data_IF_218999450434
#
_entry.id   IF_218999450434
#
_cell.length_a   1.000
_cell.length_b   1.000
_cell.length_c   1.000
_cell.angle_alpha   90.00
_cell.angle_beta   90.00
_cell.angle_gamma   90.00
#
_symmetry.space_group_name_H-M   'P 1'
#
loop_
_entity.id
_entity.type
_entity.pdbx_description
1 polymer ?
#
# COMPACT_ATOMS: atom_id res chain seq x y z
N UNK A 1 48.12 -6.69 22.91
CA UNK A 1 47.24 -7.88 22.58
C UNK A 1 46.12 -6.97 22.38
N UNK A 2 46.06 -5.95 21.12
CA UNK A 2 44.84 -5.05 21.24
C UNK A 2 44.42 -4.74 19.82
N UNK A 3 45.33 -4.57 19.02
CA UNK A 3 45.10 -4.26 17.54
C UNK A 3 44.11 -5.44 16.51
N UNK A 4 44.87 -7.10 16.72
CA UNK A 4 43.75 -7.90 16.24
C UNK A 4 42.93 -7.98 16.65
N UNK A 5 42.63 -7.96 17.60
CA UNK A 5 41.13 -8.17 18.07
C UNK A 5 39.96 -6.88 18.22
N UNK A 6 40.64 -5.82 17.81
CA UNK A 6 40.05 -5.03 17.20
C UNK A 6 39.61 -5.10 16.46
N UNK A 7 40.35 -5.61 14.75
CA UNK A 7 40.14 -5.81 13.77
C UNK A 7 39.04 -6.50 13.35
N UNK A 8 38.54 -8.35 14.11
CA UNK A 8 38.41 -9.06 14.11
C UNK A 8 36.51 -8.86 14.50
N UNK A 9 36.43 -7.91 15.55
CA UNK A 9 35.59 -7.37 16.49
C UNK A 9 34.99 -6.58 15.24
N UNK A 10 35.32 -5.70 14.32
CA UNK A 10 35.09 -4.59 13.62
C UNK A 10 34.72 -5.57 11.91
N UNK A 11 35.23 -7.03 12.10
CA UNK A 11 34.73 -7.72 10.97
C UNK A 11 33.12 -8.61 11.47
N UNK A 12 33.43 -8.95 12.59
CA UNK A 12 31.67 -9.88 13.04
C UNK A 12 30.39 -8.74 12.78
N UNK A 13 31.03 -7.02 13.36
CA UNK A 13 30.08 -5.99 12.56
C UNK A 13 29.45 -5.85 11.81
N UNK A 14 30.86 -5.87 11.15
CA UNK A 14 30.54 -5.83 9.31
C UNK A 14 29.78 -7.16 8.77
N UNK A 15 29.49 -7.89 8.84
CA UNK A 15 29.06 -9.48 8.46
C UNK A 15 27.54 -9.25 9.23
N UNK A 16 27.50 -8.55 10.39
CA UNK A 16 26.05 -8.68 10.79
C UNK A 16 25.31 -7.53 9.84
N UNK A 17 26.18 -6.73 10.12
CA UNK A 17 25.74 -5.19 9.04
C UNK A 17 24.94 -5.78 7.87
N UNK A 18 26.20 -6.64 6.80
CA UNK A 18 25.83 -6.87 6.04
C UNK A 18 25.26 -7.87 5.47
N UNK A 19 24.45 -8.77 6.55
CA UNK A 19 23.33 -9.88 6.41
C UNK A 19 21.96 -9.37 6.74
N UNK A 20 21.75 -7.74 7.39
CA UNK A 20 20.53 -7.81 7.72
C UNK A 20 19.93 -6.63 7.28
N UNK A 21 21.04 -5.38 6.51
CA UNK A 21 20.62 -4.38 5.86
C UNK A 21 20.36 -4.49 4.51
N UNK A 22 20.48 -5.53 4.02
CA UNK A 22 19.61 -5.73 2.64
C UNK A 22 18.40 -6.81 2.96
N UNK A 23 18.38 -7.19 3.70
CA UNK A 23 16.76 -7.61 4.10
C UNK A 23 15.89 -6.94 4.66
N UNK A 24 16.19 -5.96 5.96
CA UNK A 24 15.56 -4.24 6.11
C UNK A 24 15.41 -3.80 4.78
N UNK A 25 15.97 -3.39 4.06
CA UNK A 25 16.22 -2.75 2.83
C UNK A 25 15.13 -3.12 1.84
N UNK A 26 15.08 -4.88 1.33
CA UNK A 26 14.02 -5.54 0.82
C UNK A 26 12.55 -5.36 1.63
N UNK A 27 12.67 -5.64 2.79
CA UNK A 27 11.29 -5.55 3.63
C UNK A 27 10.75 -4.07 3.59
N UNK A 28 11.41 -2.66 3.27
CA UNK A 28 10.84 -1.48 3.28
C UNK A 28 10.69 -1.21 2.24
N UNK A 29 11.27 -1.63 0.69
CA UNK A 29 11.60 -1.33 -0.66
C UNK A 29 10.38 -2.09 -1.63
N UNK A 30 10.12 -3.22 -0.95
CA UNK A 30 9.54 -4.16 -1.75
C UNK A 30 7.93 -3.45 -1.48
N UNK A 31 7.01 -2.54 -0.34
CA UNK A 31 5.94 -2.61 -0.07
C UNK A 31 5.90 -0.61 -0.53
N UNK A 32 6.94 -0.35 -0.66
CA UNK A 32 7.48 1.27 -1.33
C UNK A 32 6.88 1.10 -2.65
N UNK A 33 7.83 0.07 -3.41
CA UNK A 33 7.56 -0.20 -4.37
C UNK A 33 5.71 -0.72 -5.26
N UNK A 34 5.73 -1.27 -4.61
CA UNK A 34 3.54 -1.67 -4.69
C UNK A 34 3.24 -0.73 -4.75
N UNK A 35 3.38 0.40 -3.22
CA UNK A 35 2.97 2.05 -3.10
C UNK A 35 3.22 2.64 -4.60
N UNK A 36 4.52 2.70 -5.07
CA UNK A 36 4.66 3.51 -6.34
C UNK A 36 3.89 2.94 -7.58
N UNK A 37 3.54 1.96 -7.98
CA UNK A 37 2.45 1.10 -8.97
C UNK A 37 1.02 1.57 -8.15
N UNK A 38 0.70 1.61 -7.64
CA UNK A 38 -0.60 2.09 -7.39
C UNK A 38 -0.70 3.41 -7.52
N UNK A 39 0.40 4.18 -8.01
CA UNK A 39 0.01 5.81 -8.48
C UNK A 39 -0.85 5.96 -9.41
N UNK A 40 -2.31 5.71 -9.18
CA UNK A 40 -2.89 5.81 -10.94
C UNK A 40 -2.61 7.33 -11.15
N UNK A 41 -2.24 7.33 -12.47
CA UNK A 41 -1.65 8.30 -13.04
C UNK A 41 -2.56 9.60 -13.08
N UNK A 42 -2.75 10.80 -13.24
CA UNK A 42 -3.55 11.61 -13.56
C UNK A 42 -4.87 11.58 -14.44
N UNK A 43 -4.46 11.40 -15.71
CA UNK A 43 -5.38 10.88 -16.66
C UNK A 43 -6.44 9.08 -15.81
N UNK A 44 -5.69 8.39 -15.35
CA UNK A 44 -6.57 7.36 -15.49
C UNK A 44 -7.17 7.99 -13.77
N UNK A 45 -7.11 8.65 -12.92
CA UNK A 45 -7.47 9.35 -11.97
C UNK A 45 -8.85 9.74 -12.42
N UNK A 46 -8.94 11.33 -13.58
CA UNK A 46 -9.64 11.62 -14.13
C UNK A 46 -10.93 10.84 -14.77
N UNK A 47 -10.42 9.28 -15.51
CA UNK A 47 -11.13 8.47 -16.23
C UNK A 47 -11.96 8.09 -14.99
N UNK A 48 -11.56 7.09 -14.15
CA UNK A 48 -12.01 6.53 -13.05
C UNK A 48 -12.66 7.55 -12.69
N UNK A 49 -12.68 9.39 -12.37
CA UNK A 49 -14.16 9.95 -11.86
C UNK A 49 -15.26 10.36 -12.31
N UNK A 50 -14.78 10.30 -13.78
CA UNK A 50 -15.59 10.15 -14.94
C UNK A 50 -16.98 8.64 -15.02
N UNK A 51 -16.03 8.33 -14.71
CA UNK A 51 -16.76 6.71 -15.18
C UNK A 51 -17.58 6.48 -13.40
N UNK A 52 -17.23 6.67 -12.78
CA UNK A 52 -18.06 7.11 -10.73
C UNK A 52 -19.25 8.35 -11.26
N UNK A 53 -18.81 9.37 -11.79
CA UNK A 53 -19.83 10.17 -11.97
C UNK A 53 -21.45 9.83 -12.69
N UNK A 54 -20.51 9.42 -14.16
CA UNK A 54 -21.60 8.48 -15.10
C UNK A 54 -22.62 7.77 -14.53
N UNK A 55 -22.32 6.89 -13.48
CA UNK A 55 -22.78 5.53 -13.37
C UNK A 55 -23.79 6.20 -12.17
N UNK A 56 -23.38 6.67 -11.31
CA UNK A 56 -24.12 7.79 -10.61
C UNK A 56 -25.23 7.87 -11.06
N UNK A 57 -25.16 8.96 -12.07
CA UNK A 57 -26.16 9.91 -12.30
C UNK A 57 -26.86 8.81 -13.05
N UNK A 58 -26.75 7.80 -14.22
CA UNK A 58 -27.36 6.62 -14.79
C UNK A 58 -28.52 6.17 -14.02
N UNK A 59 -27.98 5.69 -12.29
CA UNK A 59 -29.06 5.62 -11.46
C UNK A 59 -29.28 6.36 -11.06
N UNK A 60 -29.39 7.91 -10.54
CA UNK A 60 -30.98 8.88 -10.44
C UNK A 60 -31.92 8.77 -11.75
N UNK A 61 -30.94 9.19 -13.33
CA UNK A 61 -32.05 8.92 -14.39
C UNK A 61 -33.19 7.73 -14.08
N UNK A 62 -32.38 6.35 -13.83
CA UNK A 62 -33.65 5.24 -13.92
C UNK A 62 -34.08 5.65 -12.48
N UNK A 63 -34.86 6.57 -11.65
CA UNK A 63 -35.02 6.67 -10.80
C UNK A 63 -35.14 5.87 -9.43
N UNK A 64 -33.68 5.76 -9.44
CA UNK A 64 -33.62 5.29 -8.07
C UNK A 64 -33.40 6.77 -6.96
N UNK A 65 -33.36 6.52 -5.57
CA UNK A 65 -33.05 7.46 -4.64
C UNK A 65 -31.83 8.07 -4.30
N UNK A 66 -31.41 9.05 -4.44
CA UNK A 66 -30.19 9.62 -4.35
C UNK A 66 -29.29 8.73 -3.28
N UNK A 67 -29.61 8.72 -1.93
CA UNK A 67 -29.10 7.45 -0.87
C UNK A 67 -28.51 6.11 -1.89
N UNK A 68 -29.47 5.36 -2.15
CA UNK A 68 -29.43 3.77 -2.94
C UNK A 68 -28.72 3.89 -3.86
N UNK A 69 -28.30 5.39 -4.52
CA UNK A 69 -27.45 5.33 -5.70
C UNK A 69 -26.23 5.45 -5.24
N UNK A 70 -25.88 6.07 -4.23
CA UNK A 70 -24.84 6.81 -3.35
C UNK A 70 -24.29 5.86 -2.93
N UNK A 71 -25.25 4.68 -2.18
CA UNK A 71 -24.53 3.24 -1.37
C UNK A 71 -23.99 2.72 -2.53
N UNK A 72 -25.04 2.55 -4.13
CA UNK A 72 -24.82 1.23 -4.75
C UNK A 72 -23.11 1.74 -5.47
N UNK A 73 -22.95 3.31 -5.25
CA UNK A 73 -22.14 3.91 -6.17
C UNK A 73 -20.72 3.31 -5.20
N UNK A 74 -21.10 3.09 -3.91
CA UNK A 74 -19.80 3.21 -2.84
C UNK A 74 -19.40 1.82 -3.36
N UNK A 75 -20.49 0.65 -3.11
CA UNK A 75 -19.93 -0.59 -3.13
C UNK A 75 -19.20 -0.99 -4.34
N UNK A 76 -20.02 -0.58 -5.55
CA UNK A 76 -19.09 -0.60 -6.82
C UNK A 76 -17.62 -0.13 -6.88
N UNK A 77 -17.50 0.79 -6.81
CA UNK A 77 -16.12 1.67 -6.61
C UNK A 77 -15.37 1.90 -5.59
N UNK A 78 -14.77 0.82 -4.96
CA UNK A 78 -13.81 0.57 -3.50
C UNK A 78 -12.56 1.55 -3.68
N UNK A 79 -12.72 2.39 -2.92
CA UNK A 79 -11.32 3.12 -2.21
C UNK A 79 -10.42 2.39 -2.71
N UNK A 80 -9.16 2.48 -3.28
CA UNK A 80 -8.01 1.43 -3.53
C UNK A 80 -7.52 2.15 -2.28
N UNK A 81 -7.51 3.26 -1.08
CA UNK A 81 -6.96 3.54 0.33
C UNK A 81 -7.65 2.85 1.22
N UNK A 82 -8.84 2.23 1.06
CA UNK A 82 -8.94 1.14 1.80
C UNK A 82 -8.97 -0.05 1.84
N UNK A 83 -8.39 -0.14 0.69
CA UNK A 83 -8.22 -1.97 0.50
C UNK A 83 -6.83 -2.15 0.81
N UNK A 84 -6.00 -0.92 1.02
CA UNK A 84 -4.34 -0.76 1.14
C UNK A 84 -4.54 -0.59 2.97
N UNK A 85 -5.35 0.41 3.30
CA UNK A 85 -5.58 0.19 4.85
C UNK A 85 -5.69 -0.96 5.52
N UNK A 86 -6.64 -2.19 5.00
CA UNK A 86 -7.49 -3.36 5.70
C UNK A 86 -6.11 -4.17 5.18
N UNK A 87 -4.96 -4.06 4.15
CA UNK A 87 -3.82 -5.38 4.06
C UNK A 87 -3.30 -4.72 5.13
N UNK A 88 -2.43 -3.17 5.40
CA UNK A 88 -1.87 -2.69 6.08
C UNK A 88 -2.29 -3.12 7.61
N UNK A 89 -3.38 -3.17 8.06
CA UNK A 89 -3.85 -3.17 9.21
C UNK A 89 -4.02 -4.98 9.25
N UNK A 90 -4.20 -5.98 8.59
CA UNK A 90 -4.16 -7.02 8.49
C UNK A 90 -2.45 -7.74 8.77
N UNK A 91 -1.29 -7.34 8.41
CA UNK A 91 -0.49 -7.45 8.36
C UNK A 91 0.17 -7.05 9.75
N UNK A 92 -0.16 -6.27 10.37
CA UNK A 92 0.15 -5.73 11.92
C UNK A 92 -0.85 -6.45 12.91
N UNK A 93 -1.57 -7.87 12.77
CA UNK A 93 -1.96 -8.75 13.66
C UNK A 93 -1.48 -9.85 13.78
N UNK A 94 -0.73 -10.25 12.61
CA UNK A 94 0.23 -11.71 12.22
C UNK A 94 1.23 -11.10 13.44
N UNK A 95 1.75 -10.29 14.00
CA UNK A 95 2.76 -9.94 15.20
C UNK A 95 2.76 -10.63 16.47
N UNK A 96 1.50 -10.20 16.66
CA UNK A 96 0.99 -10.25 18.08
C UNK A 96 0.31 -11.47 18.45
N UNK A 97 0.34 -13.02 17.82
CA UNK A 97 0.28 -14.23 17.96
C UNK A 97 1.16 -15.51 18.37
#
# INVERSE_FOLDING_TARGET
MSEESDVEELKEILSVVRSEVPGLLRDLIGPLKELMSLTVSPEEARERARAIAAFYNELLEHGLPADLALELTKENFVNPYSILKEVFSSGRRKEEE
#
